data_IF_908303881585
#
_entry.id   IF_908303881585
#
_cell.length_a   1.000
_cell.length_b   1.000
_cell.length_c   1.000
_cell.angle_alpha   90.00
_cell.angle_beta   90.00
_cell.angle_gamma   90.00
#
_symmetry.space_group_name_H-M   'P 1'
#
loop_
_entity.id
_entity.type
_entity.pdbx_description
1 polymer ?
#
# COMPACT_ATOMS: atom_id res chain seq x y z
N UNK A 1 -15.56 34.48 6.14
CA UNK A 1 -15.23 33.35 6.66
C UNK A 1 -13.92 32.49 5.51
N UNK A 2 -13.04 32.28 5.73
CA UNK A 2 -12.77 31.41 4.86
C UNK A 2 -13.46 29.96 4.37
N UNK A 3 -13.67 30.02 3.40
CA UNK A 3 -13.73 28.05 2.92
C UNK A 3 -13.06 27.69 2.56
N UNK A 4 -13.32 26.76 3.81
CA UNK A 4 -11.81 25.90 3.56
C UNK A 4 -11.22 25.08 2.42
N UNK A 5 -10.37 25.01 1.50
CA UNK A 5 -10.17 24.05 0.35
C UNK A 5 -9.70 22.96 0.39
N UNK A 6 -10.40 21.97 -0.22
CA UNK A 6 -10.06 20.78 -0.74
C UNK A 6 -8.86 20.66 -1.54
N UNK A 7 -7.57 20.13 -0.71
CA UNK A 7 -6.43 19.69 -1.68
C UNK A 7 -6.63 18.95 -2.67
N UNK A 8 -7.03 18.94 -4.63
CA UNK A 8 -6.73 17.55 -4.96
C UNK A 8 -5.57 17.49 -5.46
N UNK A 9 -4.49 16.57 -5.55
CA UNK A 9 -3.38 15.93 -6.11
C UNK A 9 -3.77 15.27 -7.44
N UNK A 10 -2.97 15.14 -8.32
CA UNK A 10 -3.04 14.57 -9.51
C UNK A 10 -1.42 14.30 -9.85
N UNK A 11 -1.81 12.42 -8.69
CA UNK A 11 -0.17 11.66 -9.44
C UNK A 11 -0.62 11.22 -11.14
N UNK A 12 0.90 12.03 -11.65
CA UNK A 12 1.04 11.98 -13.32
C UNK A 12 1.36 10.30 -13.19
N UNK A 13 1.13 10.32 -14.65
CA UNK A 13 1.22 9.01 -15.35
C UNK A 13 2.43 8.31 -15.96
N UNK A 14 2.96 7.25 -15.45
CA UNK A 14 4.35 7.24 -16.02
C UNK A 14 4.50 7.37 -17.53
N UNK A 15 5.29 7.67 -18.12
CA UNK A 15 5.41 7.75 -19.62
C UNK A 15 5.00 8.97 -20.25
N UNK A 16 4.55 8.71 -21.71
CA UNK A 16 3.89 9.81 -22.44
C UNK A 16 2.72 9.14 -23.06
N UNK A 17 2.27 8.40 -22.08
CA UNK A 17 0.73 7.84 -23.22
C UNK A 17 -0.35 9.15 -23.58
N UNK A 18 -0.58 9.56 -24.65
CA UNK A 18 -1.39 10.41 -24.78
C UNK A 18 -2.82 10.99 -24.46
N UNK A 19 -3.28 10.08 -23.99
CA UNK A 19 -5.21 9.63 -23.83
C UNK A 19 -4.94 9.45 -22.15
N UNK A 20 -3.75 9.27 -21.36
CA UNK A 20 -3.85 9.62 -19.99
C UNK A 20 -3.54 10.86 -19.59
N UNK A 21 -2.91 11.45 -20.49
CA UNK A 21 -2.11 12.93 -20.13
C UNK A 21 -3.23 13.85 -20.59
N UNK A 22 -3.72 13.69 -21.36
CA UNK A 22 -5.17 14.07 -22.02
C UNK A 22 -5.92 14.44 -20.72
N UNK A 23 -6.55 13.16 -20.11
CA UNK A 23 -7.28 12.98 -19.17
C UNK A 23 -6.98 13.78 -17.87
N UNK A 24 -5.77 13.55 -17.73
CA UNK A 24 -4.80 14.01 -16.74
C UNK A 24 -4.95 15.93 -16.50
N UNK A 25 -4.70 16.43 -17.91
CA UNK A 25 -5.03 17.69 -18.16
C UNK A 25 -6.13 18.36 -18.19
N UNK A 26 -7.43 17.74 -18.63
CA UNK A 26 -8.69 18.21 -18.64
C UNK A 26 -9.64 17.73 -17.34
N UNK A 27 -9.19 17.20 -16.30
CA UNK A 27 -9.31 17.17 -14.99
C UNK A 27 -8.55 18.28 -14.50
N UNK A 28 -7.24 18.59 -14.75
CA UNK A 28 -6.40 19.38 -13.71
C UNK A 28 -7.33 21.29 -14.15
N UNK A 29 -7.12 21.16 -15.78
CA UNK A 29 -7.96 22.50 -15.96
C UNK A 29 -9.54 22.48 -15.38
N UNK A 30 -10.29 21.55 -15.72
CA UNK A 30 -11.62 22.04 -14.91
C UNK A 30 -11.51 22.10 -13.53
N UNK A 31 -10.66 21.17 -12.76
CA UNK A 31 -10.21 21.88 -11.29
C UNK A 31 -9.75 23.45 -11.01
N UNK A 32 -9.33 23.58 -11.74
CA UNK A 32 -8.53 24.96 -11.76
C UNK A 32 -9.94 26.16 -11.54
N UNK A 33 -10.78 26.19 -12.38
CA UNK A 33 -12.07 26.61 -12.05
C UNK A 33 -12.96 26.63 -11.49
N UNK A 34 -12.78 25.58 -10.30
CA UNK A 34 -14.22 24.57 -9.02
C UNK A 34 -13.88 25.91 -8.06
N UNK A 35 -14.86 26.19 -7.25
CA UNK A 35 -14.69 26.73 -5.86
C UNK A 35 -14.41 26.11 -4.91
N UNK A 36 -13.79 26.15 -4.08
CA UNK A 36 -13.49 25.53 -2.80
C UNK A 36 -12.18 24.36 -3.12
N UNK A 37 -11.32 24.21 -3.62
CA UNK A 37 -10.34 23.25 -4.55
C UNK A 37 -9.00 23.89 -4.74
N UNK A 38 -8.38 23.22 -4.12
CA UNK A 38 -7.43 23.83 -4.36
C UNK A 38 -6.38 22.38 -5.30
N UNK A 39 -5.60 22.42 -6.86
CA UNK A 39 -5.45 21.93 -7.47
C UNK A 39 -3.86 21.76 -7.51
N UNK A 40 -2.81 20.46 -7.66
CA UNK A 40 -1.89 20.02 -7.68
C UNK A 40 -1.24 18.49 -8.39
N UNK A 41 -0.21 19.24 -9.21
CA UNK A 41 0.42 17.83 -9.85
C UNK A 41 1.74 17.62 -9.66
N UNK A 42 1.80 16.13 -9.16
CA UNK A 42 3.27 15.17 -8.62
C UNK A 42 3.44 14.41 -9.25
N UNK A 43 4.70 14.27 -9.50
CA UNK A 43 5.18 12.89 -10.00
C UNK A 43 4.43 11.31 -9.92
N UNK A 44 4.74 10.45 -10.99
CA UNK A 44 4.01 9.14 -10.05
C UNK A 44 4.25 8.46 -8.64
N UNK A 45 2.74 8.85 -8.39
CA UNK A 45 3.54 8.60 -6.71
C UNK A 45 4.05 7.44 -6.02
N UNK A 46 3.90 6.33 -6.97
CA UNK A 46 5.16 5.19 -6.24
C UNK A 46 6.35 5.29 -6.83
N UNK A 47 6.59 6.43 -7.72
CA UNK A 47 8.14 6.30 -8.53
C UNK A 47 9.18 8.00 -7.61
N UNK A 48 8.28 8.82 -6.71
CA UNK A 48 8.60 9.09 -5.52
C UNK A 48 9.63 9.16 -4.85
N UNK A 49 10.90 8.96 -4.71
CA UNK A 49 11.78 9.31 -3.25
C UNK A 49 11.53 9.34 -2.49
N UNK A 50 12.18 8.94 -0.98
CA UNK A 50 11.58 9.89 0.28
C UNK A 50 11.94 11.44 0.64
N UNK A 51 12.87 11.99 0.14
CA UNK A 51 12.94 13.28 0.10
C UNK A 51 12.73 13.75 -1.30
N UNK A 52 11.93 13.38 -1.57
CA UNK A 52 11.29 14.31 -3.24
C UNK A 52 10.60 15.27 -2.72
N UNK A 53 10.48 16.47 -3.40
CA UNK A 53 9.88 17.52 -3.06
C UNK A 53 8.36 17.58 -3.34
N UNK A 54 7.81 16.59 -4.29
CA UNK A 54 6.72 16.02 -4.38
C UNK A 54 6.06 15.46 -3.20
N UNK A 55 6.59 14.52 -2.49
CA UNK A 55 6.04 13.90 -1.03
C UNK A 55 6.45 14.77 0.21
N UNK A 56 7.42 16.17 0.21
CA UNK A 56 7.01 16.93 1.17
C UNK A 56 6.17 17.90 1.10
N UNK A 57 5.38 18.09 -0.09
CA UNK A 57 4.67 18.90 -0.39
C UNK A 57 3.07 17.90 0.12
N UNK A 58 3.04 16.79 -0.43
CA UNK A 58 1.45 15.77 0.05
C UNK A 58 1.75 15.75 1.95
N UNK A 59 2.62 15.78 2.30
CA UNK A 59 2.78 15.95 3.43
C UNK A 59 3.01 16.75 4.61
N UNK A 60 2.93 17.99 3.77
CA UNK A 60 2.32 19.49 4.11
C UNK A 60 1.35 19.88 3.91
N UNK A 61 0.31 19.75 3.15
CA UNK A 61 -1.77 19.49 2.70
C UNK A 61 -1.52 19.59 4.43
N UNK A 62 -2.52 20.42 4.85
CA UNK A 62 -3.61 20.23 6.08
C UNK A 62 -4.86 19.81 5.64
N UNK A 63 -5.43 19.14 6.23
CA UNK A 63 -6.70 18.77 5.97
C UNK A 63 -6.94 17.37 5.14
N UNK A 64 -8.06 17.51 4.85
CA UNK A 64 -8.53 16.55 3.54
C UNK A 64 -8.14 16.55 2.52
N UNK A 65 -7.28 15.20 2.10
CA UNK A 65 -6.58 15.50 0.55
C UNK A 65 -7.10 14.01 -0.22
N UNK A 66 -7.66 14.23 -1.28
CA UNK A 66 -8.21 14.05 -2.68
C UNK A 66 -6.49 13.84 -3.08
N UNK A 67 -6.11 12.19 -3.84
CA UNK A 67 -5.45 12.04 -4.64
C UNK A 67 -5.83 11.26 -5.77
N UNK A 68 -5.77 11.61 -6.94
CA UNK A 68 -6.11 11.45 -8.48
C UNK A 68 -5.08 10.41 -8.72
N UNK A 69 -4.47 9.14 -9.41
CA UNK A 69 -3.70 7.86 -9.21
C UNK A 69 -3.75 7.35 -10.53
N UNK A 70 -2.73 6.51 -10.89
CA UNK A 70 -3.17 5.52 -11.44
C UNK A 70 -2.61 4.37 -11.46
N UNK A 71 -2.75 4.66 -9.78
CA UNK A 71 -2.64 3.12 -9.21
C UNK A 71 -4.34 2.30 -8.80
N UNK A 72 -4.81 1.28 -8.52
CA UNK A 72 -5.51 0.64 -7.66
C UNK A 72 -5.61 1.64 -6.24
N UNK A 73 -6.85 1.89 -5.66
CA UNK A 73 -7.01 2.66 -3.97
C UNK A 73 -6.18 2.08 -3.21
N UNK A 74 -6.43 0.64 -2.93
CA UNK A 74 -5.81 0.08 -1.91
C UNK A 74 -3.97 0.78 -2.26
N UNK A 75 -3.68 0.51 -3.50
CA UNK A 75 -2.11 0.20 -3.88
C UNK A 75 -1.52 2.16 -3.67
N UNK A 76 -2.58 2.78 -3.89
CA UNK A 76 -2.19 4.56 -3.71
C UNK A 76 -2.27 4.82 -2.15
N UNK A 77 -3.41 4.13 -1.52
CA UNK A 77 -3.30 4.44 -0.33
C UNK A 77 -2.06 3.82 0.73
N UNK A 78 -1.76 2.50 0.29
CA UNK A 78 -0.71 2.20 1.13
C UNK A 78 0.88 2.41 0.91
N UNK A 79 0.76 3.33 -0.65
CA UNK A 79 1.85 4.08 -0.42
C UNK A 79 1.97 5.50 0.42
N UNK A 80 1.01 6.16 -0.22
CA UNK A 80 0.83 7.43 0.62
C UNK A 80 0.95 6.89 1.98
N UNK A 81 0.58 6.34 3.28
CA UNK A 81 0.76 5.48 4.10
C UNK A 81 2.24 5.62 4.51
N UNK A 82 2.81 4.48 3.72
CA UNK A 82 4.57 4.33 3.72
C UNK A 82 5.40 5.81 3.62
N UNK A 83 4.97 6.20 2.76
CA UNK A 83 5.92 7.74 2.26
C UNK A 83 5.50 8.96 3.86
N UNK A 84 4.51 8.34 4.70
CA UNK A 84 4.20 9.57 5.93
C UNK A 84 3.00 9.99 5.22
N UNK A 85 2.33 10.18 4.16
CA UNK A 85 1.02 10.99 3.97
C UNK A 85 -0.38 10.09 4.68
N UNK A 86 -0.39 10.17 5.70
CA UNK A 86 -1.54 9.07 6.55
C UNK A 86 -2.71 10.26 6.67
N UNK A 87 -3.60 9.18 7.01
CA UNK A 87 -5.36 9.54 7.14
C UNK A 87 -5.67 8.66 7.30
N UNK A 88 -7.43 8.84 7.67
CA UNK A 88 -8.14 7.86 7.57
C UNK A 88 -8.70 7.81 6.21
N UNK A 89 -9.59 6.93 5.55
CA UNK A 89 -9.92 6.40 4.44
C UNK A 89 -11.02 7.20 4.09
N UNK A 90 -10.79 8.11 3.39
CA UNK A 90 -12.08 8.74 2.63
C UNK A 90 -12.47 7.60 1.58
N UNK A 91 -13.48 8.10 1.69
CA UNK A 91 -15.03 6.95 0.64
C UNK A 91 -14.84 7.22 -0.70
N UNK A 92 -14.38 6.54 -1.60
CA UNK A 92 -14.89 7.01 -3.32
C UNK A 92 -16.08 6.94 -4.06
N UNK A 93 -16.87 7.32 -4.34
CA UNK A 93 -18.35 6.43 -4.89
C UNK A 93 -18.45 6.04 -6.35
N UNK A 94 -17.12 7.12 -6.96
CA UNK A 94 -16.61 6.50 -7.84
C UNK A 94 -15.98 5.11 -7.93
N UNK A 95 -16.77 3.87 -8.94
CA UNK A 95 -16.00 2.63 -9.16
C UNK A 95 -15.50 2.44 -10.63
N UNK A 96 -14.63 1.76 -10.88
CA UNK A 96 -15.07 1.13 -12.24
C UNK A 96 -16.14 0.45 -12.65
N UNK A 97 -16.51 0.43 -13.94
CA UNK A 97 -17.31 -0.51 -14.50
C UNK A 97 -17.35 -2.14 -14.69
N UNK A 98 -16.02 -2.71 -13.94
CA UNK A 98 -15.80 -4.14 -14.01
C UNK A 98 -16.13 -3.94 -12.45
N UNK A 99 -16.19 -3.05 -11.59
CA UNK A 99 -15.84 -3.81 -9.61
C UNK A 99 -17.91 -3.26 -9.94
N UNK A 100 -18.39 -3.01 -10.52
CA UNK A 100 -19.98 -2.45 -10.42
C UNK A 100 -20.66 -4.30 -10.53
N UNK A 101 -19.90 -4.64 -11.85
CA UNK A 101 -20.14 -6.31 -12.14
C UNK A 101 -20.42 -7.52 -11.50
N UNK A 102 -18.93 -6.99 -10.90
CA UNK A 102 -19.32 -8.37 -9.15
C UNK A 102 -19.70 -8.01 -7.79
N UNK A 103 -19.98 -6.70 -7.69
CA UNK A 103 -20.91 -6.34 -6.79
C UNK A 103 -22.46 -6.94 -6.37
N UNK A 104 -22.92 -7.92 -7.20
CA UNK A 104 -23.73 -8.33 -6.64
C UNK A 104 -24.37 -9.56 -5.65
N UNK A 105 -22.67 -9.71 -5.44
CA UNK A 105 -22.22 -10.59 -4.01
C UNK A 105 -22.27 -9.74 -3.34
N UNK A 106 -23.20 -8.65 -2.10
CA UNK A 106 -22.79 -7.74 -1.28
C UNK A 106 -23.30 -8.67 0.47
N UNK A 107 -22.58 -9.54 0.87
CA UNK A 107 -22.15 -9.20 2.05
C UNK A 107 -20.96 -9.55 3.13
N UNK A 108 -20.04 -9.72 2.53
CA UNK A 108 -18.98 -10.44 2.93
C UNK A 108 -17.78 -9.18 4.26
N UNK A 109 -18.68 -8.69 4.96
CA UNK A 109 -17.91 -7.44 5.87
C UNK A 109 -17.05 -8.09 6.64
N UNK A 110 -16.13 -8.88 6.26
CA UNK A 110 -14.78 -9.92 6.66
C UNK A 110 -13.93 -8.66 8.02
N UNK A 111 -14.74 -8.95 8.78
CA UNK A 111 -13.46 -8.24 10.13
C UNK A 111 -12.06 -7.98 9.74
N UNK A 112 -11.49 -6.76 9.26
CA UNK A 112 -10.27 -6.34 8.91
C UNK A 112 -9.46 -6.54 9.95
N UNK A 113 -8.95 -8.14 10.13
CA UNK A 113 -8.16 -8.33 11.37
C UNK A 113 -6.74 -7.84 11.31
N UNK A 114 -6.38 -7.27 10.36
CA UNK A 114 -5.40 -6.25 9.91
C UNK A 114 -4.72 -4.92 11.41
N UNK A 115 -3.54 -5.12 11.07
CA UNK A 115 -2.85 -4.55 12.10
C UNK A 115 -2.89 -3.00 12.09
N UNK A 116 -3.23 -2.32 11.17
CA UNK A 116 -3.82 -0.81 10.96
C UNK A 116 -2.68 -0.16 10.77
N UNK A 117 -3.09 1.20 10.04
CA UNK A 117 -2.13 2.46 10.02
C UNK A 117 -1.59 2.67 11.50
N UNK A 118 -0.39 3.19 11.34
CA UNK A 118 0.11 3.79 12.80
C UNK A 118 0.18 5.53 12.84
N UNK A 119 0.12 6.48 14.12
CA UNK A 119 0.36 7.65 14.03
C UNK A 119 -1.08 8.26 13.00
N UNK A 120 -1.95 7.86 12.86
CA UNK A 120 -3.26 8.55 12.06
C UNK A 120 -3.58 9.79 12.16
N UNK A 121 -3.42 10.90 11.39
CA UNK A 121 -3.41 12.37 11.75
C UNK A 121 -4.89 12.23 11.18
N UNK A 122 -5.74 13.50 12.45
CA UNK A 122 -7.55 13.38 11.92
C UNK A 122 -7.72 14.06 10.88
N UNK A 123 -7.37 13.34 9.76
CA UNK A 123 -7.47 13.96 8.46
C UNK A 123 -8.28 12.49 7.53
N UNK A 124 -9.18 12.95 6.62
CA UNK A 124 -9.29 12.01 4.93
C UNK A 124 -8.30 12.18 4.39
N UNK A 125 -7.93 11.17 3.53
CA UNK A 125 -7.08 10.49 2.35
C UNK A 125 -8.25 9.88 1.52
N UNK A 126 -7.87 10.31 0.21
CA UNK A 126 -9.51 9.89 -0.52
C UNK A 126 -8.55 9.41 -1.88
N UNK A 127 -8.26 8.15 -1.72
CA UNK A 127 -7.49 7.79 -3.19
C UNK A 127 -8.33 7.36 -3.78
N UNK A 128 -8.33 8.11 -5.71
CA UNK A 128 -9.07 8.01 -6.26
C UNK A 128 -8.34 7.31 -7.64
N UNK A 129 -9.02 5.91 -7.98
CA UNK A 129 -8.02 5.54 -9.52
C UNK A 129 -8.58 6.16 -10.56
N UNK A 130 -7.43 6.59 -11.52
CA UNK A 130 -7.77 7.33 -12.38
C UNK A 130 -8.27 6.35 -13.97
N UNK A 131 -8.51 5.27 -13.60
CA UNK A 131 -8.87 4.32 -14.64
C UNK A 131 -10.53 3.70 -14.34
N UNK A 132 -10.89 4.20 -13.31
CA UNK A 132 -13.01 4.07 -13.32
C UNK A 132 -13.34 4.89 -14.23
N UNK A 133 -13.09 5.92 -14.98
CA UNK A 133 -13.84 6.07 -15.96
C UNK A 133 -12.88 7.19 -16.81
N UNK A 134 -13.15 6.96 -18.28
CA UNK A 134 -12.33 7.80 -18.92
C UNK A 134 -12.64 9.66 -19.33
N UNK A 135 -13.83 9.72 -18.64
CA UNK A 135 -14.57 11.17 -18.56
C UNK A 135 -13.82 11.82 -17.44
N UNK A 136 -13.39 13.42 -17.82
CA UNK A 136 -12.65 13.87 -16.50
C UNK A 136 -14.46 14.49 -15.73
N UNK A 137 -15.45 15.03 -16.56
CA UNK A 137 -16.48 15.27 -15.61
C UNK A 137 -16.94 14.26 -14.69
N UNK A 138 -16.62 13.21 -14.48
CA UNK A 138 -16.97 11.77 -13.35
C UNK A 138 -16.42 11.84 -12.30
N UNK A 139 -14.62 12.30 -12.32
CA UNK A 139 -13.90 12.63 -11.18
C UNK A 139 -14.13 13.97 -10.89
N UNK A 140 -14.03 15.38 -11.49
CA UNK A 140 -15.03 16.47 -11.08
C UNK A 140 -16.60 16.58 -9.94
N UNK A 141 -17.27 15.74 -10.65
CA UNK A 141 -18.79 15.27 -9.87
C UNK A 141 -17.85 14.72 -8.47
N UNK A 142 -17.65 13.52 -8.73
CA UNK A 142 -17.11 13.33 -7.38
C UNK A 142 -16.03 13.94 -6.24
N UNK A 143 -15.54 14.75 -6.80
CA UNK A 143 -14.58 15.52 -5.92
C UNK A 143 -15.04 17.23 -5.86
N UNK A 144 -16.31 17.53 -6.14
CA UNK A 144 -17.50 17.67 -5.76
C UNK A 144 -18.05 17.58 -4.90
N UNK A 145 -18.42 16.42 -4.46
CA UNK A 145 -19.22 15.65 -3.75
C UNK A 145 -18.80 15.11 -2.35
N UNK A 146 -16.82 15.13 -2.37
CA UNK A 146 -16.23 14.80 -1.34
C UNK A 146 -16.17 16.13 -0.69
N UNK A 147 -15.81 17.07 -1.73
CA UNK A 147 -15.61 19.03 -1.20
C UNK A 147 -16.84 19.11 -0.31
N UNK A 148 -17.86 18.91 -1.38
CA UNK A 148 -19.74 19.28 -0.45
C UNK A 148 -19.56 19.09 1.17
N UNK A 149 -19.02 17.42 0.94
CA UNK A 149 -19.71 16.50 2.48
C UNK A 149 -18.41 16.86 3.58
N UNK A 150 -17.41 17.74 2.87
CA UNK A 150 -16.19 18.05 3.84
C UNK A 150 -16.49 19.19 4.51
N UNK A 151 -17.36 20.39 3.93
CA UNK A 151 -17.89 21.58 4.44
C UNK A 151 -17.81 21.98 5.72
N UNK A 152 -17.74 21.04 6.67
CA UNK A 152 -18.36 21.36 8.39
C UNK A 152 -17.64 21.20 9.05
N UNK A 153 -16.91 22.54 9.68
CA UNK A 153 -16.35 23.00 10.68
C UNK A 153 -14.93 22.31 11.15
N UNK A 154 -13.73 22.35 10.79
CA UNK A 154 -12.47 22.24 11.36
C UNK A 154 -12.28 23.75 12.51
N UNK A 155 -12.26 23.13 13.63
CA UNK A 155 -11.31 24.09 14.64
C UNK A 155 -10.05 24.38 14.37
N UNK A 156 -9.52 25.50 14.53
CA UNK A 156 -8.26 25.92 14.05
C UNK A 156 -7.13 25.52 15.52
N UNK A 157 -6.76 24.06 15.05
CA UNK A 157 -5.53 23.36 15.76
C UNK A 157 -4.24 23.80 15.45
N UNK A 158 -3.49 25.19 15.83
CA UNK A 158 -2.02 25.20 15.09
C UNK A 158 -1.30 24.32 15.91
N UNK A 159 0.06 24.06 15.15
CA UNK A 159 1.25 23.97 15.10
C UNK A 159 1.42 22.15 15.27
N UNK A 160 1.76 20.97 14.13
CA UNK A 160 3.01 20.66 14.42
C UNK A 160 3.57 19.75 13.04
N UNK A 161 4.30 20.66 12.28
CA UNK A 161 4.63 20.57 11.09
C UNK A 161 6.29 20.70 11.43
N UNK A 162 7.07 19.21 11.70
CA UNK A 162 8.75 19.32 11.28
C UNK A 162 9.03 19.50 10.08
N UNK A 163 9.40 20.52 9.30
CA UNK A 163 10.23 20.90 8.30
C UNK A 163 10.21 21.93 7.81
N UNK A 164 11.13 22.85 7.40
CA UNK A 164 10.99 23.96 6.47
C UNK A 164 11.82 23.62 5.12
N UNK A 165 10.90 23.02 4.31
CA UNK A 165 11.40 22.98 2.56
C UNK A 165 11.37 24.52 2.44
N UNK A 166 12.62 24.48 1.09
CA UNK A 166 12.89 26.06 0.72
C UNK A 166 11.23 26.69 0.03
N UNK A 167 11.22 27.66 0.23
CA UNK A 167 10.04 28.08 -0.35
C UNK A 167 9.63 27.55 -1.68
N UNK A 168 10.93 28.29 -2.34
CA UNK A 168 10.95 27.97 -3.73
C UNK A 168 10.66 27.14 -4.43
N UNK A 169 10.69 25.67 -3.26
CA UNK A 169 10.55 24.26 -4.10
C UNK A 169 9.19 23.95 -4.12
N UNK A 170 8.53 24.40 -3.05
CA UNK A 170 7.12 24.05 -2.66
C UNK A 170 6.40 25.09 -3.42
N UNK A 171 7.09 26.10 -3.72
CA UNK A 171 5.87 27.67 -5.17
C UNK A 171 4.98 26.81 -6.65
N UNK A 172 6.26 25.30 -6.81
CA UNK A 172 5.74 24.44 -7.92
C UNK A 172 4.39 24.13 -8.18
N UNK A 173 4.60 23.38 -6.75
CA UNK A 173 2.73 22.93 -6.44
C UNK A 173 1.97 24.04 -6.31
N UNK A 174 2.22 25.05 -6.20
CA UNK A 174 1.18 25.67 -5.86
C UNK A 174 0.85 27.05 -7.06
N UNK A 175 1.29 26.44 -7.97
CA UNK A 175 1.25 26.86 -9.15
C UNK A 175 0.85 25.72 -10.51
N UNK A 176 -0.08 25.44 -10.35
CA UNK A 176 -0.12 24.02 -11.10
C UNK A 176 -0.64 24.89 -12.79
N UNK A 177 -1.47 25.80 -13.10
CA UNK A 177 -1.00 26.35 -14.46
C UNK A 177 0.00 26.35 -14.90
N UNK A 178 1.09 26.65 -14.61
CA UNK A 178 2.53 27.22 -14.63
C UNK A 178 3.25 26.04 -14.99
N UNK A 179 2.53 24.66 -14.27
CA UNK A 179 3.52 23.29 -14.44
C UNK A 179 2.77 22.84 -15.42
N UNK A 180 1.57 23.11 -16.03
CA UNK A 180 0.72 22.24 -17.21
C UNK A 180 1.21 22.79 -18.23
N UNK A 181 1.38 24.34 -18.52
CA UNK A 181 1.97 25.12 -19.39
C UNK A 181 3.43 24.75 -19.51
N UNK A 182 4.62 24.40 -18.69
CA UNK A 182 5.79 23.77 -18.86
C UNK A 182 5.93 22.46 -19.34
N UNK A 183 4.85 21.77 -19.12
CA UNK A 183 4.48 20.35 -19.30
C UNK A 183 4.48 20.00 -20.90
N UNK A 184 3.35 21.24 -20.83
CA UNK A 184 2.92 20.86 -22.80
C UNK A 184 3.98 21.51 -23.74
N UNK A 185 4.95 22.07 -23.18
CA UNK A 185 6.31 22.60 -23.69
C UNK A 185 7.13 21.73 -23.62
N UNK A 186 7.56 21.25 -22.48
CA UNK A 186 8.43 19.88 -22.52
C UNK A 186 7.83 18.51 -23.90
N UNK A 187 6.64 18.02 -22.95
CA UNK A 187 6.20 17.41 -24.64
C UNK A 187 6.01 17.58 -26.01
N UNK A 188 5.63 18.64 -26.91
CA UNK A 188 6.35 19.62 -27.72
C UNK A 188 7.42 19.74 -28.37
N UNK A 189 8.67 19.62 -27.33
CA UNK A 189 9.57 19.80 -27.74
C UNK A 189 10.90 21.48 -27.73
N UNK A 190 9.37 21.82 -27.24
CA UNK A 190 9.53 23.64 -27.40
C UNK A 190 10.09 24.00 -25.46
N UNK A 191 9.90 23.29 -24.50
CA UNK A 191 10.61 23.40 -23.62
C UNK A 191 12.02 24.12 -23.45
N UNK A 192 11.76 25.52 -22.97
CA UNK A 192 12.94 26.85 -22.41
C UNK A 192 13.33 25.68 -20.95
N UNK A 193 15.02 26.47 -20.76
CA UNK A 193 15.27 26.28 -19.42
C UNK A 193 14.38 26.86 -18.36
N UNK A 194 13.63 27.58 -18.20
CA UNK A 194 12.62 27.97 -17.15
C UNK A 194 11.87 27.24 -16.92
N UNK A 195 11.00 26.58 -17.99
CA UNK A 195 9.85 25.65 -17.86
C UNK A 195 10.39 24.37 -17.15
N UNK A 196 11.64 23.58 -17.72
CA UNK A 196 12.29 22.56 -16.80
C UNK A 196 12.13 23.03 -15.38
N UNK A 197 12.67 24.65 -14.74
CA UNK A 197 12.79 24.54 -13.64
C UNK A 197 11.68 24.66 -12.56
N UNK A 198 10.07 24.52 -13.48
CA UNK A 198 9.12 24.59 -12.84
C UNK A 198 8.92 22.78 -12.79
N UNK A 199 8.97 21.95 -13.66
CA UNK A 199 8.74 20.87 -13.79
C UNK A 199 9.10 20.61 -12.06
N UNK A 200 8.63 19.32 -12.04
CA UNK A 200 8.94 18.16 -10.40
C UNK A 200 11.08 17.58 -11.16
N UNK A 201 11.12 16.82 -9.82
CA UNK A 201 12.53 16.14 -10.14
C UNK A 201 12.13 15.10 -10.46
N UNK A 202 12.91 14.76 -11.57
CA UNK A 202 12.67 13.23 -12.77
C UNK A 202 12.77 12.11 -11.77
N UNK A 203 11.58 11.90 -11.65
CA UNK A 203 11.89 10.47 -10.94
C UNK A 203 12.03 8.98 -11.80
N UNK A 204 12.91 8.34 -11.55
CA UNK A 204 13.23 7.06 -12.17
C UNK A 204 12.00 5.64 -11.88
N UNK A 205 11.50 4.68 -12.45
CA UNK A 205 10.84 4.39 -12.80
C UNK A 205 11.75 2.74 -11.73
N UNK A 206 10.33 2.62 -10.33
CA UNK A 206 10.91 1.92 -9.41
C UNK A 206 10.20 0.40 -8.93
N UNK A 207 10.57 -0.23 -8.01
CA UNK A 207 10.23 -1.67 -7.96
C UNK A 207 10.00 -2.11 -6.50
N UNK A 208 9.04 -2.12 -5.62
CA UNK A 208 9.76 -2.88 -4.45
C UNK A 208 7.96 -2.77 -3.96
N UNK A 209 7.90 -3.56 -2.50
CA UNK A 209 6.67 -4.38 -2.69
C UNK A 209 6.01 -2.99 -1.27
N UNK A 210 4.52 -2.94 -1.40
CA UNK A 210 4.10 -2.27 -0.55
C UNK A 210 3.12 -3.03 0.55
N UNK A 211 3.01 -2.93 1.91
CA UNK A 211 2.46 -3.61 2.73
C UNK A 211 0.68 -2.96 2.85
N UNK A 212 -0.34 -3.57 2.34
CA UNK A 212 -1.80 -3.42 2.83
C UNK A 212 -2.03 -3.40 4.24
N UNK A 213 -1.73 -2.86 5.49
CA UNK A 213 -1.93 -2.64 7.12
C UNK A 213 -3.55 -3.22 7.68
N UNK A 214 -4.35 -2.88 6.62
CA UNK A 214 -5.34 -3.22 6.96
C UNK A 214 -6.09 -5.15 6.61
N UNK A 215 -5.15 -5.27 5.88
CA UNK A 215 -5.22 -6.74 5.63
C UNK A 215 -3.78 -7.65 6.52
N UNK A 216 -2.81 -6.79 6.58
CA UNK A 216 -1.42 -7.91 7.19
C UNK A 216 -1.68 -7.97 8.66
N UNK A 217 -1.78 -9.51 8.95
CA UNK A 217 -2.19 -9.80 10.46
C UNK A 217 -1.00 -10.21 10.92
N UNK A 218 0.09 -9.35 10.67
CA UNK A 218 1.67 -9.41 11.33
C UNK A 218 2.27 -10.76 11.30
N UNK A 219 1.84 -11.75 10.27
CA UNK A 219 2.09 -13.22 10.16
C UNK A 219 3.89 -13.44 10.18
N UNK A 220 4.58 -12.39 9.74
CA UNK A 220 6.50 -12.96 9.16
C UNK A 220 6.27 -13.25 8.38
N UNK A 221 5.51 -14.16 7.35
CA UNK A 221 6.04 -15.41 6.20
C UNK A 221 6.42 -14.57 5.41
N UNK A 222 6.45 -13.00 4.70
CA UNK A 222 7.17 -12.27 4.04
C UNK A 222 8.34 -12.01 4.20
N UNK A 223 8.93 -11.55 5.35
CA UNK A 223 10.51 -11.51 6.01
C UNK A 223 11.56 -12.47 5.42
N UNK A 224 10.48 -14.06 6.49
CA UNK A 224 11.10 -15.19 6.08
C UNK A 224 11.17 -15.69 4.80
N UNK A 225 10.49 -15.53 3.57
CA UNK A 225 10.56 -15.35 2.50
C UNK A 225 11.12 -14.96 1.71
N UNK A 226 11.73 -13.37 1.88
CA UNK A 226 12.47 -12.65 1.42
C UNK A 226 14.09 -12.53 1.26
N UNK A 227 14.64 -13.08 0.37
CA UNK A 227 16.40 -13.09 0.34
C UNK A 227 16.87 -12.11 0.46
N UNK A 228 16.52 -11.41 -0.35
CA UNK A 228 16.82 -10.21 -0.64
C UNK A 228 16.77 -9.06 0.20
N UNK A 229 16.54 -9.38 1.86
CA UNK A 229 16.70 -8.64 3.32
C UNK A 229 15.65 -7.30 2.76
N UNK A 230 14.20 -7.38 2.01
CA UNK A 230 13.34 -5.99 1.65
C UNK A 230 12.84 -5.95 2.95
N UNK A 231 12.48 -6.53 3.81
CA UNK A 231 11.27 -6.54 4.84
C UNK A 231 12.51 -6.14 6.36
N UNK A 232 11.83 -5.67 7.45
CA UNK A 232 12.50 -5.85 8.89
C UNK A 232 11.04 -5.71 9.87
N UNK A 233 11.39 -5.59 10.78
CA UNK A 233 10.07 -5.34 11.85
C UNK A 233 10.84 -4.25 12.46
N UNK A 234 9.77 -3.37 13.22
CA UNK A 234 9.83 -2.21 14.42
C UNK A 234 10.49 -2.57 15.28
N UNK A 235 10.81 -1.35 16.58
CA UNK A 235 10.48 -1.64 17.74
C UNK A 235 9.63 -2.35 18.47
N UNK A 236 8.32 -2.73 17.97
CA UNK A 236 7.01 -3.33 18.28
C UNK A 236 7.12 -4.08 18.02
N UNK A 237 8.01 -4.87 17.03
CA UNK A 237 7.70 -6.12 16.02
C UNK A 237 6.44 -5.88 15.46
N UNK A 238 6.15 -5.29 14.37
CA UNK A 238 5.80 -4.19 13.31
C UNK A 238 6.65 -4.70 12.15
N UNK A 239 5.72 -5.69 11.24
CA UNK A 239 6.78 -6.04 9.55
C UNK A 239 6.79 -4.34 8.86
N UNK A 240 7.80 -4.36 8.59
CA UNK A 240 7.40 -3.22 7.41
C UNK A 240 8.78 -3.39 6.33
N UNK A 241 8.85 -2.28 5.23
CA UNK A 241 9.33 -2.36 4.03
C UNK A 241 10.46 -1.42 4.28
N UNK A 242 11.86 -2.47 4.83
CA UNK A 242 12.78 -1.49 5.15
C UNK A 242 14.19 -1.30 4.09
N UNK A 243 14.38 -2.19 3.37
CA UNK A 243 14.71 -2.03 1.95
C UNK A 243 14.51 -2.26 1.04
N UNK A 244 13.81 -1.01 0.53
CA UNK A 244 12.37 -0.74 -0.43
C UNK A 244 13.63 -1.07 -1.69
N UNK A 245 14.75 -0.63 -1.80
CA UNK A 245 15.53 -0.46 -3.57
C UNK A 245 16.63 -2.14 -3.32
N UNK A 246 16.27 -3.09 -2.60
CA UNK A 246 16.85 -4.32 -2.73
C UNK A 246 16.16 -5.36 -3.06
N UNK A 247 14.80 -5.00 -3.39
CA UNK A 247 14.14 -5.77 -4.30
C UNK A 247 14.32 -6.32 -5.55
N UNK A 248 14.37 -7.33 -5.84
CA UNK A 248 14.83 -7.83 -6.83
C UNK A 248 13.77 -7.51 -8.05
N UNK A 249 14.45 -6.70 -9.13
CA UNK A 249 13.65 -5.97 -9.98
C UNK A 249 12.06 -7.12 -10.80
N UNK A 250 11.02 -6.91 -11.12
CA UNK A 250 10.21 -7.50 -11.15
C UNK A 250 9.44 -9.18 -10.82
N UNK A 251 10.21 -9.03 -9.22
CA UNK A 251 9.64 -10.44 -7.96
C UNK A 251 8.68 -10.05 -7.59
N UNK A 252 7.59 -10.51 -7.95
CA UNK A 252 6.22 -10.33 -7.03
C UNK A 252 5.97 -11.73 -5.91
N UNK A 253 6.80 -12.63 -5.70
CA UNK A 253 6.78 -13.88 -4.87
C UNK A 253 6.30 -13.56 -3.45
N UNK A 254 6.91 -12.93 -2.97
CA UNK A 254 5.94 -12.48 -1.46
C UNK A 254 4.81 -11.92 -1.17
N UNK A 255 3.93 -11.24 -2.48
CA UNK A 255 2.52 -11.36 -2.63
C UNK A 255 1.64 -12.23 -2.96
N UNK A 256 2.14 -13.29 -3.34
CA UNK A 256 1.71 -14.95 -3.60
C UNK A 256 1.87 -15.52 -2.09
N UNK A 257 2.86 -15.54 -1.05
CA UNK A 257 2.54 -16.16 0.03
C UNK A 257 2.12 -15.59 1.31
N UNK A 258 1.61 -14.35 0.66
CA UNK A 258 0.98 -13.51 2.20
C UNK A 258 -0.44 -14.31 2.06
N UNK A 259 -0.67 -14.89 3.08
CA UNK A 259 -2.01 -15.41 3.49
C UNK A 259 -3.28 -14.17 3.03
N UNK A 260 -3.13 -13.80 3.36
CA UNK A 260 -3.92 -12.32 3.67
C UNK A 260 -3.66 -11.29 2.20
N UNK A 261 -3.40 -11.97 1.45
CA UNK A 261 -2.81 -11.01 -0.10
C UNK A 261 -2.37 -9.77 0.40
N UNK A 262 -1.91 -9.20 1.51
CA UNK A 262 -1.85 -7.68 2.09
C UNK A 262 -0.68 -7.49 1.49
N UNK A 263 0.46 -8.23 0.50
CA UNK A 263 1.31 -7.57 -0.24
C UNK A 263 0.73 -7.07 -1.52
N UNK A 264 1.32 -5.51 -1.67
CA UNK A 264 0.94 -5.01 -3.21
C UNK A 264 2.48 -4.73 -3.98
N UNK A 265 2.44 -4.28 -5.17
CA UNK A 265 3.21 -4.57 -6.27
C UNK A 265 2.95 -3.75 -7.74
N UNK A 266 2.56 -2.26 -6.51
CA UNK A 266 1.86 -1.28 -7.72
C UNK A 266 1.63 -1.09 -9.38
N UNK A 267 2.85 -1.99 -9.47
CA UNK A 267 3.34 -2.16 -10.91
C UNK A 267 3.10 -3.19 -11.65
N UNK A 268 2.77 -3.95 -10.95
CA UNK A 268 2.88 -5.38 -11.54
C UNK A 268 1.53 -5.71 -12.77
N UNK A 269 1.60 -6.79 -13.50
CA UNK A 269 0.54 -6.64 -14.34
C UNK A 269 -0.82 -7.40 -14.23
N UNK A 270 -0.52 -8.44 -13.32
CA UNK A 270 -1.83 -9.06 -12.57
C UNK A 270 -2.53 -7.72 -11.74
N UNK A 271 -3.55 -7.45 -11.94
CA UNK A 271 -4.83 -6.47 -10.81
C UNK A 271 -4.58 -6.91 -9.68
N UNK A 272 -4.65 -8.47 -9.51
CA UNK A 272 -4.97 -8.80 -7.77
C UNK A 272 -3.69 -8.50 -6.95
N UNK A 273 -2.65 -8.28 -7.53
CA UNK A 273 -1.32 -7.98 -7.02
C UNK A 273 -0.55 -6.55 -6.53
N UNK A 274 -1.10 -5.77 -8.17
CA UNK A 274 -1.23 -4.59 -8.18
C UNK A 274 -2.01 -3.89 -7.10
N UNK A 275 -3.39 -4.17 -6.24
CA UNK A 275 -3.58 -3.91 -5.39
C UNK A 275 -5.50 -3.41 -6.04
N UNK A 276 -5.57 -4.42 -6.93
CA UNK A 276 -6.96 -4.34 -7.38
C UNK A 276 -7.75 -4.82 -5.81
N UNK A 277 -9.19 -4.93 -5.76
CA UNK A 277 -10.25 -5.52 -4.82
C UNK A 277 -9.76 -6.96 -5.94
N UNK A 278 -10.70 -7.88 -4.73
CA UNK A 278 -10.74 -9.32 -5.66
C UNK A 278 -9.25 -10.39 -4.63
N UNK A 279 -9.92 -11.37 -5.01
CA UNK A 279 -8.57 -12.45 -4.65
C UNK A 279 -7.09 -12.59 -5.79
N UNK A 280 -6.15 -12.73 -4.89
CA UNK A 280 -5.33 -13.14 -5.93
C UNK A 280 -5.30 -14.83 -6.44
N UNK A 281 -5.86 -14.72 -7.69
CA UNK A 281 -6.56 -15.97 -8.28
C UNK A 281 -5.86 -16.98 -7.97
N UNK A 282 -5.89 -17.78 -7.44
CA UNK A 282 -6.22 -19.70 -7.77
C UNK A 282 -5.14 -20.36 -7.26
N UNK A 283 -3.38 -19.69 -7.00
CA UNK A 283 -2.14 -20.30 -6.62
C UNK A 283 -1.59 -19.89 -5.61
N UNK A 284 -2.90 -20.21 -3.89
CA UNK A 284 -2.45 -20.37 -3.26
C UNK A 284 -1.42 -21.54 -2.73
N UNK A 285 -0.01 -21.11 -2.87
CA UNK A 285 0.76 -22.18 -2.95
C UNK A 285 0.87 -22.82 -1.73
N UNK A 286 0.64 -23.64 -1.39
CA UNK A 286 0.55 -24.37 -0.12
C UNK A 286 2.10 -24.70 -0.02
N UNK A 287 2.65 -24.23 0.95
CA UNK A 287 3.99 -24.22 1.47
C UNK A 287 3.72 -25.69 2.39
N UNK A 288 3.24 -26.08 2.64
CA UNK A 288 2.87 -27.82 3.44
C UNK A 288 3.37 -28.23 2.29
N UNK A 289 2.55 -28.21 1.18
CA UNK A 289 2.63 -29.64 0.35
C UNK A 289 3.68 -29.55 -0.61
N UNK A 290 4.49 -27.99 -0.44
CA UNK A 290 5.72 -27.90 -1.77
C UNK A 290 7.03 -28.36 -0.22
N UNK A 291 7.14 -28.36 1.12
CA UNK A 291 7.41 -29.19 1.71
C UNK A 291 6.86 -30.52 2.05
N UNK A 292 6.55 -31.28 1.57
CA UNK A 292 6.45 -32.65 1.91
C UNK A 292 5.19 -33.12 2.43
N UNK A 293 4.33 -32.08 2.94
CA UNK A 293 3.02 -32.30 3.73
C UNK A 293 1.90 -33.02 2.70
N UNK A 294 2.21 -33.55 1.90
CA UNK A 294 1.48 -34.54 1.00
C UNK A 294 0.49 -35.23 0.95
N UNK A 295 -0.52 -35.81 1.55
CA UNK A 295 -1.16 -36.46 2.23
C UNK A 295 -2.40 -36.78 2.98
N UNK A 296 -2.83 -35.16 3.78
CA UNK A 296 -3.58 -34.95 4.60
C UNK A 296 -3.47 -36.02 6.20
N UNK A 297 -2.24 -36.65 6.04
CA UNK A 297 -1.83 -37.23 7.46
C UNK A 297 -1.40 -35.72 8.18
N UNK A 298 -1.75 -36.44 9.66
CA UNK A 298 -1.47 -34.96 10.75
C UNK A 298 0.03 -35.58 10.71
N UNK A 299 0.46 -34.20 11.29
CA UNK A 299 1.72 -33.95 11.76
C UNK A 299 1.98 -35.14 12.64
N UNK A 300 1.77 -35.70 13.64
CA UNK A 300 2.14 -36.77 14.01
C UNK A 300 2.02 -38.36 13.47
N UNK A 301 1.11 -38.31 12.64
CA UNK A 301 1.36 -39.46 11.48
C UNK A 301 2.39 -39.60 10.53
N UNK A 302 3.00 -38.24 10.10
CA UNK A 302 3.61 -38.20 9.59
C UNK A 302 5.07 -38.18 10.23
N UNK A 303 5.39 -37.70 11.60
CA UNK A 303 6.53 -38.14 12.45
C UNK A 303 6.56 -39.74 13.08
N UNK A 304 5.55 -40.38 12.89
CA UNK A 304 5.12 -42.08 13.27
C UNK A 304 5.96 -42.53 12.09
N UNK A 305 5.69 -42.23 10.41
CA UNK A 305 6.16 -42.95 9.71
C UNK A 305 7.65 -42.86 9.61
N UNK A 306 7.52 -41.18 9.81
CA UNK A 306 9.54 -41.43 9.70
C UNK A 306 10.46 -42.05 10.11
N UNK A 307 9.63 -41.57 11.49
CA UNK A 307 10.74 -42.53 12.83
C UNK A 307 10.41 -44.21 12.76
N UNK A 308 9.44 -44.58 12.10
CA UNK A 308 8.98 -45.70 12.06
C UNK A 308 10.06 -46.81 10.25
N UNK A 309 10.34 -45.81 9.53
CA UNK A 309 11.01 -45.80 8.32
C UNK A 309 12.74 -46.61 8.55
N UNK A 310 12.42 -45.34 9.56
CA UNK A 310 14.30 -45.15 9.88
C UNK A 310 14.62 -46.51 11.11
N UNK A 311 13.87 -46.97 12.16
CA UNK A 311 13.87 -48.27 12.76
C UNK A 311 13.95 -49.06 11.84
N UNK A 312 13.57 -49.77 10.76
CA UNK A 312 13.14 -50.69 9.92
C UNK A 312 14.52 -50.73 9.02
N UNK A 313 14.82 -49.42 9.12
CA UNK A 313 16.70 -49.29 8.24
C UNK A 313 17.55 -49.93 9.01
N UNK A 314 17.38 -49.20 10.21
CA UNK A 314 18.12 -49.55 11.51
C UNK A 314 18.01 -51.10 12.31
N UNK A 315 17.13 -52.11 11.31
CA UNK A 315 17.10 -53.44 11.19
C UNK A 315 16.00 -54.09 12.40
N UNK A 316 15.06 -52.76 13.18
CA UNK A 316 14.29 -53.14 14.28
C UNK A 316 12.93 -53.30 13.44
N UNK A 317 11.69 -53.19 14.24
CA UNK A 317 10.65 -53.43 14.38
C UNK A 317 9.56 -52.21 14.03
N UNK A 318 8.65 -51.85 13.16
CA UNK A 318 7.86 -50.86 13.56
C UNK A 318 6.98 -50.07 14.23
N UNK A 319 6.77 -49.54 15.04
CA UNK A 319 5.68 -49.17 15.98
C UNK A 319 4.97 -48.57 16.09
N UNK A 320 4.40 -48.43 14.95
CA UNK A 320 3.11 -47.46 14.41
C UNK A 320 2.92 -46.09 15.61
N UNK A 321 1.36 -45.99 15.71
CA UNK A 321 0.77 -45.09 17.02
C UNK A 321 0.95 -45.85 18.24
N UNK A 322 1.33 -46.70 18.59
CA UNK A 322 1.38 -47.49 19.66
C UNK A 322 2.66 -47.10 20.81
N UNK A 323 3.11 -46.77 20.19
CA UNK A 323 4.60 -46.10 21.31
C UNK A 323 4.12 -43.96 20.75
N UNK A 324 3.24 -44.15 21.54
CA UNK A 324 3.18 -42.56 21.78
C UNK A 324 3.88 -41.18 21.71
N UNK A 325 3.91 -40.49 21.17
CA UNK A 325 4.94 -39.11 20.93
C UNK A 325 4.99 -38.96 22.92
N UNK A 326 6.36 -38.97 23.46
CA UNK A 326 6.36 -38.72 25.25
C UNK A 326 5.82 -36.86 24.32
N UNK A 327 4.90 -36.83 25.70
CA UNK A 327 4.15 -35.72 26.02
C UNK A 327 5.10 -34.80 26.86
N UNK A 328 6.44 -35.13 26.84
CA UNK A 328 7.53 -35.12 27.77
C UNK A 328 8.12 -33.69 28.59
N UNK A 329 8.06 -32.99 27.22
CA UNK A 329 8.48 -31.26 27.55
C UNK A 329 7.47 -30.07 27.81
N UNK A 330 6.46 -30.02 28.00
CA UNK A 330 5.28 -29.57 28.05
C UNK A 330 5.43 -28.97 30.23
N UNK A 331 5.29 -30.42 30.43
CA UNK A 331 5.19 -30.53 31.86
C UNK A 331 6.50 -30.31 32.83
N UNK A 332 7.91 -30.27 32.14
CA UNK A 332 8.98 -30.37 32.71
C UNK A 332 9.44 -28.24 32.35
N UNK A 333 8.75 -28.34 31.64
CA UNK A 333 8.81 -26.49 31.03
C UNK A 333 7.77 -26.12 32.21
N UNK A 334 6.36 -26.30 32.07
CA UNK A 334 5.32 -25.26 32.92
C UNK A 334 6.03 -25.56 34.51
N UNK A 335 6.75 -27.07 34.87
CA UNK A 335 7.61 -26.80 35.97
C UNK A 335 8.59 -25.94 36.47
N UNK A 336 9.17 -25.84 35.32
CA UNK A 336 10.28 -25.10 35.30
C UNK A 336 10.45 -23.36 35.39
N UNK A 337 9.36 -23.01 34.71
CA UNK A 337 8.59 -21.59 34.56
C UNK A 337 7.59 -21.36 35.80
N UNK A 338 7.28 -22.30 36.75
CA UNK A 338 7.06 -22.02 38.35
C UNK A 338 7.45 -21.70 39.19
N UNK A 339 8.73 -22.52 38.79
CA UNK A 339 9.91 -22.52 40.01
C UNK A 339 10.85 -21.59 39.47
N UNK A 340 10.96 -20.55 37.96
CA UNK A 340 11.55 -19.05 38.12
C UNK A 340 10.52 -18.60 38.60
N UNK A 341 9.01 -18.48 38.49
CA UNK A 341 8.21 -17.62 39.16
C UNK A 341 8.44 -17.74 40.79
N UNK A 342 8.57 -18.36 40.96
CA UNK A 342 9.16 -18.81 42.59
C UNK A 342 10.05 -18.14 43.05
N UNK A 343 10.98 -17.91 42.24
CA UNK A 343 12.85 -17.16 42.24
C UNK A 343 12.10 -15.78 42.60
N UNK A 344 11.92 -15.21 43.15
CA UNK A 344 11.57 -14.02 43.65
C UNK A 344 12.92 -13.62 43.95
N UNK A 345 13.63 -12.56 42.95
CA UNK A 345 14.63 -11.60 43.22
C UNK A 345 14.45 -9.89 43.73
#
# INVERSE_FOLDING_TARGET
MAVSKVTVVISQGQGRNPVRRQLEEDIATMLLTEPGVDVSLVPHLYDMSHDHTGLLFLRSVPGNLIVLSWLYDRAARWTLDRTGVRGHEGLSLLKSAEEDAEDEDENDVVAKNGIGSVNVPNRRVYAIDLRCSAKAEDFIREVRRIAGENTVQTVELMSWIGGTPKPEQLQRYLQPERMLEARRAFDSGHATLEDKAVLPEDTGRRWYPVIDYSRCTNCMECIDFCLFGVYGVDALDRILVEQQDSCKKGCPACSRVCPENAIIFPQHKTPAIAGAQGEVGGLKIDLSKLFGGDSGESAIDMAVKERDRELILDGREAVGTSVGIKQKVRDEIDQLIADLDALEF
#
